data_IF_513121135105
#
_entry.id   IF_513121135105
#
_cell.length_a   1.000
_cell.length_b   1.000
_cell.length_c   1.000
_cell.angle_alpha   90.00
_cell.angle_beta   90.00
_cell.angle_gamma   90.00
#
_symmetry.space_group_name_H-M   'P 1'
#
loop_
_entity.id
_entity.type
_entity.pdbx_description
1 polymer ?
#
# COMPACT_ATOMS: atom_id res chain seq x y z
N UNK A 1 9.64 3.09 1.02
CA UNK A 1 8.84 3.89 0.10
C UNK A 1 8.74 3.40 -0.95
N UNK A 2 7.62 3.32 -1.33
CA UNK A 2 7.57 2.83 -2.79
C UNK A 2 7.36 3.93 -4.01
N UNK A 3 8.12 3.84 -5.39
CA UNK A 3 7.73 4.91 -6.05
C UNK A 3 7.85 4.30 -7.45
N UNK A 4 6.63 4.52 -7.98
CA UNK A 4 6.23 4.32 -9.14
C UNK A 4 5.83 5.48 -10.34
N UNK A 5 6.28 5.13 -11.89
CA UNK A 5 6.49 6.74 -12.77
C UNK A 5 6.52 5.64 -13.73
N UNK A 6 5.36 5.90 -14.83
CA UNK A 6 4.96 5.38 -15.82
C UNK A 6 3.43 5.22 -16.77
N UNK A 7 3.50 4.67 -17.80
CA UNK A 7 2.27 4.52 -18.20
C UNK A 7 1.06 3.28 -17.60
N UNK A 8 1.31 2.58 -17.14
CA UNK A 8 0.97 1.62 -16.44
C UNK A 8 1.87 1.12 -15.30
N UNK A 9 1.48 0.96 -14.06
CA UNK A 9 2.00 0.06 -12.85
C UNK A 9 1.27 -0.57 -12.66
N UNK A 10 1.83 -1.90 -11.73
CA UNK A 10 1.21 -2.72 -10.50
C UNK A 10 2.13 -3.52 -9.79
N UNK A 11 1.80 -2.88 -8.38
CA UNK A 11 2.60 -2.88 -7.10
C UNK A 11 2.14 -4.48 -6.98
N UNK A 12 3.23 -5.38 -6.75
CA UNK A 12 2.91 -6.73 -5.84
C UNK A 12 2.45 -6.57 -4.69
N UNK A 13 1.32 -7.82 -4.21
CA UNK A 13 0.98 -7.98 -2.55
C UNK A 13 1.87 -7.62 -1.70
N UNK A 14 1.68 -6.63 -1.04
CA UNK A 14 2.74 -6.84 0.62
C UNK A 14 2.03 -7.29 1.39
N UNK A 15 2.95 -8.21 2.42
CA UNK A 15 2.09 -9.32 2.82
C UNK A 15 3.82 -8.94 4.42
N UNK A 16 3.30 -9.31 5.79
CA UNK A 16 4.14 -8.47 6.97
C UNK A 16 2.88 -9.22 7.65
N UNK A 17 4.01 -10.33 8.60
CA UNK A 17 3.85 -10.88 9.47
C UNK A 17 4.58 -10.67 11.28
N UNK A 18 3.82 -9.81 12.09
CA UNK A 18 5.07 -9.82 13.35
C UNK A 18 4.40 -8.89 14.32
N UNK A 19 5.11 -8.57 15.58
CA UNK A 19 4.39 -7.84 16.33
C UNK A 19 4.20 -6.22 16.15
N UNK A 20 4.93 -5.83 15.57
CA UNK A 20 4.70 -4.01 14.62
C UNK A 20 5.14 -4.03 13.95
N UNK A 21 4.64 -3.19 12.64
CA UNK A 21 4.90 -3.48 11.50
C UNK A 21 4.51 -2.00 10.56
N UNK A 22 5.64 -0.74 9.94
CA UNK A 22 4.92 0.14 9.35
C UNK A 22 5.27 -0.30 7.95
N UNK A 23 4.27 0.01 7.47
CA UNK A 23 3.88 0.05 5.63
C UNK A 23 4.58 0.93 5.09
N UNK A 24 4.80 0.37 3.85
CA UNK A 24 5.63 1.31 3.49
C UNK A 24 5.06 2.63 2.87
N UNK A 25 5.21 3.77 2.99
CA UNK A 25 4.41 5.12 1.90
C UNK A 25 4.88 4.57 0.45
N UNK A 26 3.32 4.60 -0.19
CA UNK A 26 3.62 4.42 -1.38
C UNK A 26 3.45 5.66 -2.23
N UNK A 27 3.76 6.22 -3.40
CA UNK A 27 3.90 7.08 -4.35
C UNK A 27 3.77 6.80 -5.65
N UNK A 28 2.90 7.35 -6.69
CA UNK A 28 2.74 6.97 -8.15
C UNK A 28 2.02 8.49 -8.36
N UNK A 29 2.66 8.27 -9.90
CA UNK A 29 2.74 9.31 -10.84
C UNK A 29 2.57 8.81 -12.11
N UNK A 30 1.33 8.68 -12.95
CA UNK A 30 1.39 8.08 -14.35
C UNK A 30 -0.51 8.13 -14.76
N UNK A 31 -0.67 7.59 -16.00
CA UNK A 31 -2.05 7.30 -16.61
C UNK A 31 -2.63 6.21 -15.39
N UNK A 32 -1.97 5.20 -15.30
CA UNK A 32 -3.51 4.06 -14.94
C UNK A 32 -1.89 3.38 -13.97
N UNK A 33 -2.56 2.65 -12.49
CA UNK A 33 -2.03 2.09 -11.76
C UNK A 33 -2.72 1.17 -10.87
N UNK A 34 -1.82 0.28 -10.21
CA UNK A 34 -3.11 -0.50 -9.89
C UNK A 34 -1.93 -0.92 -8.19
N UNK A 35 -2.85 -0.34 -7.01
CA UNK A 35 -2.00 -0.12 -5.62
C UNK A 35 -2.08 -1.77 -5.08
N UNK A 36 -1.08 -2.22 -4.37
CA UNK A 36 -0.86 -3.21 -3.85
C UNK A 36 -1.99 -3.86 -3.03
N UNK A 37 -2.50 -4.76 -3.23
CA UNK A 37 -3.03 -5.76 -1.88
C UNK A 37 -2.32 -5.85 -0.78
N UNK A 38 -2.78 -4.89 0.54
CA UNK A 38 -1.99 -5.14 1.65
C UNK A 38 -2.51 -5.98 2.59
N UNK A 39 -1.59 -7.54 3.16
CA UNK A 39 -2.47 -8.02 4.36
C UNK A 39 -1.28 -7.96 5.28
N UNK A 40 -1.62 -7.98 6.80
CA UNK A 40 -1.05 -7.37 7.75
C UNK A 40 -1.93 -8.49 8.95
N UNK A 41 -1.06 -9.44 9.30
CA UNK A 41 -0.97 -9.72 10.92
C UNK A 41 0.05 -9.76 11.82
N UNK A 42 -0.56 -8.95 12.66
CA UNK A 42 -0.06 -8.59 14.12
C UNK A 42 -1.04 -7.95 15.32
N UNK A 43 0.49 -7.79 16.22
CA UNK A 43 -0.29 -7.26 17.47
C UNK A 43 -0.93 -5.33 16.91
N UNK A 44 0.11 -4.78 16.18
CA UNK A 44 -0.08 -3.33 16.08
C UNK A 44 0.47 -2.64 14.17
N UNK A 45 -0.04 -1.85 13.77
CA UNK A 45 0.22 -1.79 12.37
C UNK A 45 0.10 -0.18 12.31
N UNK A 46 0.61 0.14 11.30
CA UNK A 46 0.41 1.77 10.79
C UNK A 46 0.27 1.34 9.19
N UNK A 47 -0.94 2.15 8.75
CA UNK A 47 -1.00 2.63 7.34
C UNK A 47 -0.40 2.72 6.58
N UNK A 48 0.04 2.56 5.36
CA UNK A 48 0.63 3.08 4.71
C UNK A 48 0.10 5.07 3.88
N UNK A 49 0.97 5.79 4.01
CA UNK A 49 0.28 7.03 3.33
C UNK A 49 0.70 6.88 1.78
N UNK A 50 -0.45 6.85 1.19
CA UNK A 50 -0.72 6.83 -0.28
C UNK A 50 -0.93 8.33 -0.90
N UNK A 51 -0.01 7.99 -1.92
CA UNK A 51 -0.19 9.85 -2.66
C UNK A 51 0.22 9.27 -4.18
N UNK A 52 -1.22 9.46 -4.73
CA UNK A 52 -1.79 8.61 -6.25
C UNK A 52 -1.79 9.66 -7.26
N UNK A 53 -1.42 10.34 -8.14
CA UNK A 53 -1.24 10.84 -9.28
C UNK A 53 -1.86 11.04 -10.54
N UNK A 54 -2.84 11.00 -11.24
CA UNK A 54 -3.58 10.73 -12.42
C UNK A 54 -4.94 10.21 -12.57
N UNK A 55 -5.07 9.52 -14.04
CA UNK A 55 -6.59 9.94 -14.76
C UNK A 55 -7.14 8.25 -13.68
N UNK A 56 -6.35 6.90 -13.50
CA UNK A 56 -7.18 6.01 -13.51
C UNK A 56 -6.12 5.53 -12.48
N UNK A 57 -6.86 4.81 -11.17
CA UNK A 57 -6.02 4.04 -10.16
C UNK A 57 -7.41 3.37 -9.61
N UNK A 58 -6.94 2.17 -9.16
CA UNK A 58 -7.46 1.33 -8.33
C UNK A 58 -7.04 1.43 -6.76
N UNK A 59 -8.05 1.21 -5.97
CA UNK A 59 -7.55 1.42 -4.54
C UNK A 59 -7.08 0.39 -3.96
N UNK A 60 -6.36 0.05 -3.41
CA UNK A 60 -5.49 -1.27 -2.77
C UNK A 60 -6.58 -1.55 -1.55
N UNK A 61 -6.76 -2.92 -1.82
CA UNK A 61 -7.59 -3.96 -1.16
C UNK A 61 -6.46 -3.88 0.30
N UNK A 62 -7.23 -3.42 1.46
CA UNK A 62 -6.28 -3.74 3.60
C UNK A 62 -7.03 -4.49 3.23
N UNK A 63 -6.52 -5.76 4.03
CA UNK A 63 -6.49 -7.10 5.17
C UNK A 63 -5.62 -6.69 6.11
N UNK A 64 -6.16 -6.33 7.07
CA UNK A 64 -5.36 -5.95 8.70
C UNK A 64 -5.76 -7.11 9.72
N UNK A 65 -5.17 -7.83 10.41
CA UNK A 65 -5.54 -8.39 11.55
C UNK A 65 -4.84 -7.97 12.87
N UNK A 66 -5.68 -7.10 13.68
CA UNK A 66 -4.20 -6.42 14.47
C UNK A 66 -4.95 -5.15 15.43
N UNK A 67 -4.51 -4.62 16.17
CA UNK A 67 -4.68 -2.98 16.64
C UNK A 67 -4.40 -1.99 15.61
N UNK A 68 -5.10 -1.12 14.81
CA UNK A 68 -4.12 0.14 13.78
C UNK A 68 -3.77 0.81 15.25
N UNK A 69 -2.30 1.31 14.96
CA UNK A 69 -2.14 2.87 15.82
C UNK A 69 -2.08 3.75 14.84
N UNK A 70 -2.48 4.89 14.72
CA UNK A 70 -2.41 6.26 14.26
C UNK A 70 -1.19 6.66 14.54
#
# INVERSE_FOLDING_TARGET
>A
MIDCAGKAYQLPKIDCVGKAYQLPKIDCAGKAYQLPMIDSAGKAYQFPKIDCVGKAYQLPKIDCVGKAYQ
#
